data_IF_481654657421
#
_entry.id   IF_481654657421
#
_cell.length_a   1.000
_cell.length_b   1.000
_cell.length_c   1.000
_cell.angle_alpha   90.00
_cell.angle_beta   90.00
_cell.angle_gamma   90.00
#
_symmetry.space_group_name_H-M   'P 1'
#
loop_
_entity.id
_entity.type
_entity.pdbx_description
1 polymer ?
#
# COMPACT_ATOMS: atom_id res chain seq x y z
N UNK A 1 -25.90 -19.40 34.64
CA UNK A 1 -25.80 -18.31 33.94
C UNK A 1 -25.30 -18.68 32.32
N UNK A 2 -24.58 -19.85 32.07
CA UNK A 2 -23.73 -19.39 31.11
C UNK A 2 -23.60 -20.14 30.07
N UNK A 3 -25.09 -20.89 30.05
CA UNK A 3 -25.81 -21.66 28.71
C UNK A 3 -26.20 -20.47 27.84
N UNK A 4 -26.89 -19.37 28.20
CA UNK A 4 -28.11 -18.62 27.63
C UNK A 4 -26.66 -17.79 26.65
N UNK A 5 -25.78 -17.27 27.30
CA UNK A 5 -24.64 -16.41 26.94
C UNK A 5 -24.00 -17.25 25.98
N UNK A 6 -23.26 -17.83 26.11
CA UNK A 6 -22.75 -19.11 24.71
C UNK A 6 -23.78 -19.53 23.84
N UNK A 7 -24.81 -19.66 23.91
CA UNK A 7 -25.91 -20.08 22.64
C UNK A 7 -26.18 -18.69 21.91
N UNK A 8 -25.89 -17.80 22.42
CA UNK A 8 -25.70 -16.29 21.99
C UNK A 8 -24.76 -15.85 21.17
N UNK A 9 -23.63 -16.10 21.51
CA UNK A 9 -22.09 -16.00 20.73
C UNK A 9 -22.66 -16.74 19.68
N UNK A 10 -22.45 -17.97 19.80
CA UNK A 10 -22.59 -18.73 18.63
C UNK A 10 -23.94 -18.08 17.67
N UNK A 11 -24.71 -18.11 18.12
CA UNK A 11 -26.29 -17.44 16.85
C UNK A 11 -25.58 -16.16 16.05
N UNK A 12 -24.88 -15.13 17.12
CA UNK A 12 -24.14 -13.96 16.76
C UNK A 12 -22.84 -14.31 15.54
N UNK A 13 -22.44 -15.40 15.91
CA UNK A 13 -21.03 -15.78 14.92
C UNK A 13 -21.49 -16.09 13.53
N UNK A 14 -23.34 -16.94 13.66
CA UNK A 14 -23.51 -17.41 12.34
C UNK A 14 -23.96 -16.53 11.54
N UNK A 15 -24.67 -15.38 12.13
CA UNK A 15 -25.24 -13.88 11.51
C UNK A 15 -24.13 -13.61 10.89
N UNK A 16 -22.80 -13.33 11.74
CA UNK A 16 -21.57 -12.38 10.96
C UNK A 16 -21.28 -13.31 9.74
N UNK A 17 -21.23 -14.61 9.70
CA UNK A 17 -20.89 -15.25 8.79
C UNK A 17 -21.58 -15.11 7.47
N UNK A 18 -23.15 -15.35 7.80
CA UNK A 18 -24.33 -15.36 6.60
C UNK A 18 -24.73 -14.03 6.12
N UNK A 19 -24.30 -13.02 6.47
CA UNK A 19 -24.38 -11.50 6.05
C UNK A 19 -23.62 -10.74 5.65
N UNK A 20 -23.30 -10.48 4.37
CA UNK A 20 -21.92 -9.60 4.08
C UNK A 20 -21.90 -8.26 4.80
N UNK A 21 -22.20 -8.03 6.20
CA UNK A 21 -22.17 -6.74 7.16
C UNK A 21 -21.00 -6.27 7.10
N UNK A 22 -20.46 -4.87 6.17
CA UNK A 22 -19.44 -4.41 6.69
C UNK A 22 -19.02 -3.75 7.50
N UNK A 23 -18.30 -4.37 8.58
CA UNK A 23 -18.25 -3.76 9.87
C UNK A 23 -17.78 -2.51 9.58
N UNK A 24 -18.40 -1.71 9.80
CA UNK A 24 -18.45 0.18 10.22
C UNK A 24 -18.12 0.53 11.75
N UNK A 25 -17.15 -0.15 12.22
CA UNK A 25 -16.53 0.23 13.13
C UNK A 25 -16.44 1.76 13.57
N UNK A 26 -17.00 2.53 14.77
CA UNK A 26 -16.81 3.74 14.76
C UNK A 26 -15.38 3.84 15.32
N UNK A 27 -14.36 4.60 14.12
CA UNK A 27 -13.49 5.18 14.40
C UNK A 27 -12.24 4.55 13.53
N UNK A 28 -12.88 3.33 12.82
CA UNK A 28 -11.32 2.70 11.88
C UNK A 28 -11.20 3.17 11.03
N UNK A 29 -10.15 3.52 10.00
CA UNK A 29 -9.93 4.07 8.67
C UNK A 29 -10.81 2.44 7.52
N UNK A 30 -11.53 2.70 7.18
CA UNK A 30 -11.62 2.09 6.38
C UNK A 30 -10.90 1.54 5.12
N UNK A 31 -10.64 -0.03 4.92
CA UNK A 31 -9.69 -0.23 3.92
C UNK A 31 -10.50 0.18 2.43
N UNK A 32 -10.16 1.21 2.18
CA UNK A 32 -10.92 2.10 1.07
C UNK A 32 -10.53 0.98 -0.48
N UNK A 33 -11.47 0.84 -1.42
CA UNK A 33 -11.10 0.32 -2.76
C UNK A 33 -10.13 1.48 -3.37
N UNK A 34 -9.74 0.79 -4.25
CA UNK A 34 -8.64 0.95 -4.86
C UNK A 34 -9.01 2.32 -6.10
N UNK A 35 -8.97 3.60 -5.25
CA UNK A 35 -9.28 5.06 -5.65
C UNK A 35 -8.68 5.22 -6.61
N UNK A 36 -8.82 5.65 -7.82
CA UNK A 36 -8.02 5.61 -9.16
C UNK A 36 -7.63 7.32 -8.40
N UNK A 37 -5.71 7.20 -8.77
CA UNK A 37 -5.17 8.58 -8.27
C UNK A 37 -4.90 8.94 -9.93
N UNK A 38 -5.50 10.13 -10.25
CA UNK A 38 -5.54 10.70 -11.32
C UNK A 38 -4.18 11.78 -11.49
N UNK A 39 -3.33 11.32 -11.40
CA UNK A 39 -2.10 12.62 -11.35
C UNK A 39 -0.97 12.45 -12.16
N UNK A 40 -1.31 12.07 -13.50
CA UNK A 40 -0.10 12.41 -14.63
C UNK A 40 0.26 14.16 -14.88
N UNK A 41 1.18 14.53 -14.23
CA UNK A 41 1.83 15.90 -13.94
C UNK A 41 3.42 15.55 -14.26
N UNK A 42 3.71 14.83 -15.82
CA UNK A 42 4.69 14.65 -16.88
C UNK A 42 5.35 16.31 -16.96
N UNK A 43 5.96 16.91 -15.88
CA UNK A 43 6.91 17.74 -16.17
C UNK A 43 8.24 17.35 -16.47
N UNK A 44 8.38 18.06 -18.16
CA UNK A 44 9.36 18.36 -19.22
C UNK A 44 10.81 18.45 -18.72
N UNK A 45 11.80 17.28 -18.49
CA UNK A 45 12.99 17.11 -19.07
C UNK A 45 14.04 17.97 -18.53
N UNK A 46 14.35 17.94 -17.33
CA UNK A 46 16.44 17.43 -17.10
C UNK A 46 16.50 16.71 -16.08
N UNK A 47 15.61 15.67 -15.33
CA UNK A 47 15.75 14.63 -14.67
C UNK A 47 14.63 13.67 -14.75
N UNK A 48 15.32 12.30 -14.27
CA UNK A 48 13.77 10.98 -14.75
C UNK A 48 13.06 10.93 -13.81
N UNK A 49 11.60 10.25 -14.20
CA UNK A 49 10.53 10.51 -13.49
C UNK A 49 9.94 10.13 -12.21
N UNK A 50 9.17 11.16 -11.94
CA UNK A 50 9.22 11.43 -10.33
C UNK A 50 7.31 10.98 -9.93
N UNK A 51 6.63 10.09 -9.65
CA UNK A 51 5.00 10.44 -9.75
C UNK A 51 4.92 9.33 -8.37
N UNK A 52 3.63 9.36 -8.26
CA UNK A 52 2.68 8.81 -7.32
C UNK A 52 2.89 7.39 -7.72
N UNK A 53 2.98 6.56 -6.75
CA UNK A 53 2.52 4.80 -7.11
C UNK A 53 1.20 4.32 -7.55
N UNK A 54 1.04 3.85 -7.90
CA UNK A 54 -0.22 3.13 -8.38
C UNK A 54 -0.82 2.50 -7.13
N UNK A 55 -2.12 2.76 -6.62
CA UNK A 55 -2.15 2.33 -4.99
C UNK A 55 -1.80 2.92 -4.05
N UNK A 56 -0.97 3.93 -4.07
CA UNK A 56 -0.58 4.51 -3.00
C UNK A 56 -1.74 5.18 -2.42
N UNK A 57 -1.41 5.50 -0.99
CA UNK A 57 -2.30 6.26 0.22
C UNK A 57 -2.24 7.33 -0.17
N UNK A 58 -4.01 7.64 -0.63
CA UNK A 58 -4.30 9.25 -0.80
C UNK A 58 -4.07 10.41 0.26
N UNK A 59 -4.55 9.48 1.49
CA UNK A 59 -4.55 10.51 3.05
C UNK A 59 -4.07 9.99 3.62
N UNK A 60 -3.71 10.75 4.88
CA UNK A 60 -2.51 10.27 6.17
C UNK A 60 -1.53 9.43 5.87
N UNK A 61 -0.53 9.50 7.04
CA UNK A 61 0.83 8.98 7.01
C UNK A 61 1.41 8.03 5.66
N UNK A 62 2.38 8.42 5.04
CA UNK A 62 2.97 7.93 3.80
C UNK A 62 1.92 8.27 2.56
N UNK A 63 1.10 8.96 2.52
CA UNK A 63 0.66 9.93 1.41
C UNK A 63 1.10 10.91 0.68
N UNK A 64 2.91 11.01 0.89
CA UNK A 64 3.49 11.63 0.49
C UNK A 64 4.30 11.24 -0.30
N UNK A 65 4.37 9.52 -0.21
CA UNK A 65 5.18 8.81 -0.65
C UNK A 65 5.95 9.26 -2.08
N UNK A 66 6.66 9.35 -2.81
CA UNK A 66 7.25 9.43 -4.35
C UNK A 66 8.00 7.89 -4.97
N UNK A 67 7.82 7.75 -6.44
CA UNK A 67 9.06 7.18 -6.66
C UNK A 67 9.60 8.19 -7.50
N UNK A 68 11.00 7.99 -7.38
CA UNK A 68 11.89 8.64 -7.67
C UNK A 68 13.06 7.80 -8.74
N UNK A 69 13.27 8.54 -10.16
CA UNK A 69 14.45 7.92 -11.18
C UNK A 69 15.16 9.06 -11.58
N UNK A 70 15.39 9.53 -10.71
CA UNK A 70 16.54 10.78 -11.34
C UNK A 70 17.44 10.37 -12.34
N UNK A 71 18.24 9.45 -12.85
CA UNK A 71 19.01 8.85 -13.41
C UNK A 71 18.30 8.47 -15.00
N UNK A 72 16.94 7.85 -15.17
CA UNK A 72 16.46 7.40 -16.44
C UNK A 72 15.77 8.93 -16.96
N UNK A 73 16.46 9.24 -17.26
CA UNK A 73 16.21 10.52 -18.49
C UNK A 73 15.92 9.72 -19.80
N UNK A 74 14.39 10.68 -20.36
CA UNK A 74 13.96 9.95 -21.37
C UNK A 74 12.88 9.26 -21.24
N UNK A 75 12.83 8.66 -19.67
CA UNK A 75 11.53 7.60 -19.36
C UNK A 75 10.54 8.35 -18.61
N UNK A 76 8.98 7.98 -18.88
CA UNK A 76 8.27 8.11 -18.47
C UNK A 76 7.00 7.24 -18.06
N UNK A 77 6.75 7.47 -16.41
CA UNK A 77 5.69 6.60 -16.09
C UNK A 77 4.64 6.44 -16.67
N UNK A 78 4.17 5.41 -16.84
CA UNK A 78 2.99 5.23 -17.89
C UNK A 78 1.86 3.85 -17.44
N UNK A 79 2.25 3.49 -15.70
CA UNK A 79 0.82 2.61 -15.03
C UNK A 79 -0.56 3.75 -15.14
N UNK A 80 -1.52 3.04 -15.75
CA UNK A 80 -3.01 4.00 -15.87
C UNK A 80 -3.80 2.85 -15.04
N UNK A 81 -5.17 3.28 -14.28
CA UNK A 81 -5.85 2.46 -13.90
C UNK A 81 -6.59 1.28 -15.12
N UNK A 82 -5.95 1.70 -15.92
CA UNK A 82 -6.55 0.65 -16.93
C UNK A 82 -5.93 -0.33 -17.23
N UNK A 83 -4.39 0.08 -17.61
CA UNK A 83 -3.01 -0.82 -17.66
C UNK A 83 -2.22 -0.52 -16.30
N UNK A 84 -2.16 -1.61 -15.38
CA UNK A 84 -1.40 -1.58 -14.66
C UNK A 84 -0.34 -2.21 -14.86
N UNK A 85 0.02 -2.90 -16.33
CA UNK A 85 0.93 -3.62 -16.76
C UNK A 85 2.20 -3.07 -16.88
N UNK A 86 2.04 -1.96 -17.65
CA UNK A 86 3.20 -0.39 -17.61
C UNK A 86 3.97 -0.33 -16.49
N UNK A 87 4.94 -0.20 -16.04
CA UNK A 87 5.45 0.86 -14.61
C UNK A 87 6.45 1.94 -15.61
N UNK A 88 7.05 2.05 -15.86
CA UNK A 88 8.21 2.86 -16.83
C UNK A 88 8.30 2.40 -18.32
N UNK A 89 7.82 3.88 -19.19
CA UNK A 89 8.41 3.55 -20.74
C UNK A 89 9.52 4.04 -21.51
N UNK A 90 10.48 3.96 -21.95
CA UNK A 90 11.39 4.96 -23.15
C UNK A 90 10.23 5.97 -24.34
N UNK A 91 10.72 7.00 -23.56
CA UNK A 91 9.75 8.01 -24.91
C UNK A 91 10.37 8.03 -25.83
N UNK A 92 11.63 7.53 -25.99
CA UNK A 92 12.44 7.15 -27.57
C UNK A 92 12.30 6.05 -28.40
N UNK A 93 12.58 5.14 -27.33
CA UNK A 93 13.09 3.59 -28.03
C UNK A 93 11.93 2.51 -27.90
N UNK A 94 10.59 3.40 -27.08
CA UNK A 94 9.43 2.83 -26.24
C UNK A 94 9.96 1.37 -25.64
N UNK A 95 10.81 1.15 -25.12
CA UNK A 95 11.29 0.30 -24.53
C UNK A 95 10.48 0.05 -22.77
N UNK A 96 9.69 -0.91 -22.30
CA UNK A 96 9.22 -0.56 -21.38
C UNK A 96 9.58 -2.10 -20.17
N UNK A 97 9.55 -1.23 -18.84
CA UNK A 97 9.71 -1.81 -17.61
C UNK A 97 8.09 -2.30 -17.43
N UNK A 98 8.09 -3.43 -17.52
CA UNK A 98 6.78 -3.91 -17.43
C UNK A 98 6.37 -5.14 -16.50
N UNK A 99 5.19 -5.69 -16.40
CA UNK A 99 4.58 -6.81 -15.63
C UNK A 99 5.56 -8.01 -15.56
N UNK A 100 5.95 -8.49 -16.88
CA UNK A 100 6.61 -9.70 -17.69
C UNK A 100 8.59 -9.18 -17.95
N UNK A 101 8.73 -8.03 -17.15
CA UNK A 101 10.30 -7.72 -17.08
C UNK A 101 10.65 -8.74 -15.96
N UNK A 102 11.66 -9.44 -15.78
CA UNK A 102 12.43 -10.28 -15.24
C UNK A 102 12.82 -9.52 -14.06
N UNK A 103 12.44 -9.40 -13.03
CA UNK A 103 12.69 -8.41 -11.81
C UNK A 103 13.83 -8.85 -11.04
N UNK A 104 14.23 -10.50 -11.02
CA UNK A 104 15.38 -11.03 -10.75
C UNK A 104 16.62 -10.80 -11.20
N UNK A 105 16.43 -10.51 -12.64
CA UNK A 105 17.89 -9.99 -13.65
C UNK A 105 17.94 -8.46 -13.26
N UNK A 106 19.46 -8.21 -12.29
CA UNK A 106 19.59 -6.99 -12.09
C UNK A 106 20.32 -5.97 -13.01
N UNK A 107 19.82 -6.03 -14.29
CA UNK A 107 20.17 -5.13 -15.81
C UNK A 107 19.01 -5.01 -16.29
N UNK A 108 17.61 -5.59 -15.38
CA UNK A 108 16.66 -5.26 -16.08
C UNK A 108 15.69 -4.24 -14.89
N UNK A 109 16.47 -4.64 -13.81
CA UNK A 109 16.07 -3.18 -12.46
C UNK A 109 15.97 -1.61 -12.80
N UNK A 110 14.98 -0.79 -13.33
CA UNK A 110 15.07 0.32 -13.00
C UNK A 110 15.96 1.32 -11.81
N UNK A 111 16.70 2.11 -12.35
CA UNK A 111 17.57 2.89 -11.75
C UNK A 111 16.74 3.87 -10.51
N UNK A 112 16.40 3.69 -9.25
CA UNK A 112 16.48 4.67 -8.54
C UNK A 112 16.87 5.30 -7.82
N UNK A 113 16.48 5.73 -6.00
CA UNK A 113 16.64 5.95 -5.26
C UNK A 113 17.41 5.15 -4.09
N UNK A 114 18.44 5.50 -3.07
CA UNK A 114 18.26 5.01 -1.87
C UNK A 114 17.19 6.22 -1.12
N UNK A 115 16.36 4.87 -0.34
CA UNK A 115 15.41 5.62 0.67
C UNK A 115 15.98 5.07 2.01
N UNK A 116 16.13 5.76 3.43
CA UNK A 116 16.65 5.46 4.48
C UNK A 116 15.55 5.15 5.56
N UNK A 117 15.53 4.83 6.41
CA UNK A 117 14.42 4.10 7.30
C UNK A 117 15.13 4.18 8.92
N UNK A 118 14.47 4.60 9.74
CA UNK A 118 15.04 4.33 10.98
C UNK A 118 13.50 4.11 12.12
N UNK A 119 14.04 2.35 12.32
CA UNK A 119 12.54 1.31 12.87
C UNK A 119 12.74 0.77 14.08
N UNK A 120 12.01 1.41 14.95
CA UNK A 120 12.10 1.04 16.34
C UNK A 120 11.55 -0.56 16.96
N UNK A 121 11.77 -1.52 17.46
CA UNK A 121 10.92 -2.17 17.30
C UNK A 121 11.01 -2.28 19.13
N UNK A 122 9.37 -2.03 19.81
CA UNK A 122 9.00 -1.83 20.99
C UNK A 122 7.63 -2.62 21.15
N UNK A 123 8.31 -3.15 22.58
CA UNK A 123 6.96 -3.95 23.43
C UNK A 123 6.03 -2.80 23.50
N UNK A 124 4.71 -3.20 22.93
CA UNK A 124 3.72 -2.62 23.41
C UNK A 124 1.99 -3.03 23.34
N UNK A 125 1.18 -3.12 23.69
CA UNK A 125 -0.26 -3.57 23.96
C UNK A 125 -0.69 -2.63 22.60
N UNK A 126 -1.54 -3.93 21.72
CA UNK A 126 -2.14 -3.58 20.54
C UNK A 126 -3.26 -4.72 20.77
N UNK A 127 -4.27 -3.43 20.36
CA UNK A 127 -5.89 -4.30 20.10
C UNK A 127 -6.26 -4.29 18.35
N UNK A 128 -5.94 -5.49 17.53
CA UNK A 128 -6.26 -5.31 16.34
C UNK A 128 -7.39 -5.94 16.17
N UNK A 129 -8.33 -6.90 16.89
CA UNK A 129 -9.19 -7.78 16.73
C UNK A 129 -10.58 -7.89 17.54
N UNK A 130 -10.44 -6.92 18.40
CA UNK A 130 -10.80 -6.80 19.54
C UNK A 130 -10.15 -7.52 20.77
N UNK A 131 -9.23 -8.06 20.62
CA UNK A 131 -8.51 -8.84 22.10
C UNK A 131 -7.24 -8.13 22.11
N UNK A 132 -7.09 -7.95 23.39
CA UNK A 132 -5.88 -7.10 23.88
C UNK A 132 -5.01 -8.09 23.70
N UNK A 133 -3.80 -7.69 23.07
CA UNK A 133 -2.02 -8.25 23.25
C UNK A 133 -1.19 -7.53 23.95
N UNK A 134 -0.81 -7.69 25.14
CA UNK A 134 -0.85 -6.98 26.30
C UNK A 134 1.51 -6.80 25.48
N UNK A 135 1.47 -7.69 24.78
CA UNK A 135 3.38 -7.90 24.71
C UNK A 135 3.26 -7.54 23.04
N UNK A 136 2.59 -6.81 22.87
CA UNK A 136 2.97 -6.72 20.74
C UNK A 136 4.34 -6.28 20.56
N UNK A 137 5.07 -6.83 20.05
CA UNK A 137 6.25 -6.42 19.51
C UNK A 137 5.72 -5.96 17.81
N UNK A 138 5.96 -4.36 17.89
CA UNK A 138 5.78 -3.22 16.80
C UNK A 138 6.37 -2.49 16.55
N UNK A 139 6.49 -1.93 15.33
CA UNK A 139 7.37 -0.90 15.09
C UNK A 139 6.48 0.02 14.98
N UNK A 140 7.91 1.40 15.69
CA UNK A 140 7.15 2.92 16.00
C UNK A 140 6.19 2.91 16.37
N UNK A 141 5.82 2.21 17.53
CA UNK A 141 4.55 1.87 18.44
C UNK A 141 3.48 1.97 17.71
N UNK A 142 3.11 1.62 16.39
CA UNK A 142 2.07 1.68 15.37
C UNK A 142 1.84 0.24 15.05
N UNK A 143 0.20 -0.02 14.86
CA UNK A 143 0.11 -1.59 13.92
C UNK A 143 -1.03 -0.86 12.90
N UNK A 144 -0.75 -0.85 11.43
CA UNK A 144 0.74 -1.65 11.04
C UNK A 144 1.65 -0.71 11.55
N UNK A 145 2.84 -0.96 11.06
CA UNK A 145 4.04 0.02 10.82
C UNK A 145 4.25 0.55 9.63
N UNK A 146 5.11 1.96 9.96
CA UNK A 146 5.47 2.52 8.97
C UNK A 146 5.87 1.94 7.93
#
# INVERSE_FOLDING_TARGET
>A
MYLIDRFWICITYVLSCLTPSPFKGIGGVEQAPFLASSGSGSLHHRNGPIFKPPGGRLRGPGSNFTCEYPQMVGWSFCSTPENRACWLRNDETGAEYNITTDYEDNNQTPTGITRNYVIDLTDHKINADGLDFPEGKIFNKTYPGP
#
